data_IF_167349284423
#
_entry.id   IF_167349284423
#
_cell.length_a   1.000
_cell.length_b   1.000
_cell.length_c   1.000
_cell.angle_alpha   90.00
_cell.angle_beta   90.00
_cell.angle_gamma   90.00
#
_symmetry.space_group_name_H-M   'P 1'
#
loop_
_entity.id
_entity.type
_entity.pdbx_description
1 polymer ?
#
# COMPACT_ATOMS: atom_id res chain seq x y z
N UNK A 1 -15.70 6.54 20.26
CA UNK A 1 -14.20 6.81 20.81
C UNK A 1 -13.09 8.00 20.06
N UNK A 2 -13.32 8.80 20.10
CA UNK A 2 -12.36 10.18 20.36
C UNK A 2 -12.05 10.35 19.26
N UNK A 3 -12.64 10.87 17.83
CA UNK A 3 -12.30 11.71 16.45
C UNK A 3 -11.02 12.76 17.72
N UNK A 4 -9.97 12.65 16.64
CA UNK A 4 -8.64 13.51 17.19
C UNK A 4 -9.02 14.63 16.32
N UNK A 5 -8.82 15.96 16.54
CA UNK A 5 -9.01 17.15 15.94
C UNK A 5 -7.56 17.69 16.18
N UNK A 6 -7.14 17.35 14.66
CA UNK A 6 -5.78 18.66 14.45
C UNK A 6 -5.78 19.92 15.18
N UNK A 7 -5.28 20.65 15.96
CA UNK A 7 -5.22 21.71 16.48
C UNK A 7 -3.74 22.58 15.81
N UNK A 8 -3.94 22.76 14.85
CA UNK A 8 -3.00 23.90 14.49
C UNK A 8 -3.14 25.10 15.82
N UNK A 9 -2.54 25.40 16.43
CA UNK A 9 -2.36 26.88 17.26
C UNK A 9 -0.89 27.88 16.94
N UNK A 10 -1.35 29.07 16.70
CA UNK A 10 -0.31 30.15 16.81
C UNK A 10 -0.55 31.17 17.49
N UNK A 11 0.18 31.68 18.65
CA UNK A 11 -0.65 32.79 19.39
C UNK A 11 0.61 33.95 18.75
N UNK A 12 -0.22 35.06 18.62
CA UNK A 12 0.29 36.26 18.17
C UNK A 12 -0.20 37.70 19.45
N UNK A 13 0.24 38.01 20.09
CA UNK A 13 -0.24 39.46 21.03
C UNK A 13 -0.54 40.59 20.27
N UNK A 14 -1.38 41.01 19.99
CA UNK A 14 -2.23 42.70 18.84
C UNK A 14 -1.68 43.65 20.06
N UNK A 15 -0.83 44.56 19.64
CA UNK A 15 -0.78 46.02 20.20
C UNK A 15 -2.06 46.72 18.86
N UNK A 16 -2.45 47.61 19.75
CA UNK A 16 -3.65 48.16 19.27
C UNK A 16 -3.40 49.42 17.89
N UNK A 17 -4.31 49.93 17.21
CA UNK A 17 -4.56 50.63 15.70
C UNK A 17 -4.64 50.04 14.60
N UNK A 18 -4.65 48.74 13.87
CA UNK A 18 -5.43 48.22 12.50
C UNK A 18 -6.20 47.04 12.26
N UNK A 19 -6.61 47.16 13.41
CA UNK A 19 -7.18 45.92 13.95
C UNK A 19 -8.18 45.66 12.86
N UNK A 20 -8.83 46.63 12.30
CA UNK A 20 -10.53 46.30 11.66
C UNK A 20 -10.37 45.22 10.40
N UNK A 21 -9.78 46.28 9.28
CA UNK A 21 -9.42 45.55 8.45
C UNK A 21 -8.69 44.26 8.05
N UNK A 22 -7.73 44.25 8.82
CA UNK A 22 -6.54 42.99 8.83
C UNK A 22 -7.38 42.15 9.97
N UNK A 23 -8.38 42.23 10.37
CA UNK A 23 -8.82 41.01 11.21
C UNK A 23 -9.93 40.64 10.16
N UNK A 24 -10.73 41.19 9.53
CA UNK A 24 -12.12 40.36 8.41
C UNK A 24 -11.21 40.30 7.15
N UNK A 25 -9.92 40.21 6.89
CA UNK A 25 -8.85 39.71 5.79
C UNK A 25 -8.42 37.73 6.30
N UNK A 26 -7.95 38.24 8.06
CA UNK A 26 -7.22 37.20 8.86
C UNK A 26 -8.93 35.61 8.48
N UNK A 27 -9.97 36.73 9.23
CA UNK A 27 -10.83 35.67 9.49
C UNK A 27 -11.42 35.00 8.12
N UNK A 28 -11.59 35.81 7.23
CA UNK A 28 -12.06 35.23 6.20
C UNK A 28 -10.85 34.26 5.58
N UNK A 29 -9.32 34.71 5.56
CA UNK A 29 -8.64 33.64 5.11
C UNK A 29 -8.93 32.34 6.25
N UNK A 30 -8.78 32.45 7.41
CA UNK A 30 -8.67 31.50 8.22
C UNK A 30 -10.26 30.42 8.07
N UNK A 31 -11.45 31.09 7.19
CA UNK A 31 -12.52 30.49 7.25
C UNK A 31 -12.27 29.89 5.74
N UNK A 32 -11.81 30.08 4.80
CA UNK A 32 -11.66 29.13 3.25
C UNK A 32 -10.12 28.46 3.75
N UNK A 33 -9.22 28.91 4.79
CA UNK A 33 -8.63 27.57 5.05
C UNK A 33 -9.19 26.33 5.83
N UNK A 34 -10.31 26.32 6.66
CA UNK A 34 -11.15 25.43 7.34
C UNK A 34 -12.16 24.81 6.15
N UNK A 35 -12.86 25.71 5.57
CA UNK A 35 -13.36 25.15 4.52
C UNK A 35 -13.15 24.29 3.59
N UNK A 36 -11.28 24.38 2.82
CA UNK A 36 -10.79 23.60 1.76
C UNK A 36 -10.52 22.37 2.06
N UNK A 37 -10.45 22.24 3.33
CA UNK A 37 -9.71 20.45 3.67
C UNK A 37 -10.92 19.57 4.22
N UNK A 38 -12.08 19.89 5.41
CA UNK A 38 -13.31 19.38 5.22
C UNK A 38 -14.11 19.12 4.30
N UNK A 39 -14.65 18.03 3.60
CA UNK A 39 -15.78 18.43 2.27
C UNK A 39 -15.59 18.84 1.77
N UNK A 40 -15.53 18.36 0.21
CA UNK A 40 -16.53 18.82 -0.67
C UNK A 40 -17.92 18.58 -0.73
N UNK A 41 -18.89 20.19 -0.02
CA UNK A 41 -20.37 19.69 -0.21
C UNK A 41 -20.56 20.72 -1.36
N UNK A 42 -20.97 20.48 -2.22
CA UNK A 42 -21.40 21.15 -3.46
C UNK A 42 -22.51 22.37 -3.52
N UNK A 43 -21.80 23.62 -2.72
CA UNK A 43 -23.02 24.48 -2.42
C UNK A 43 -22.29 25.80 -2.40
N UNK A 44 -20.77 25.62 -2.89
CA UNK A 44 -20.39 27.15 -2.88
C UNK A 44 -20.52 27.66 -4.33
N UNK A 45 -22.16 28.33 -4.79
CA UNK A 45 -22.47 28.93 -6.25
C UNK A 45 -23.31 29.90 -5.28
N UNK A 46 -22.96 30.95 -4.83
CA UNK A 46 -23.44 32.13 -5.43
C UNK A 46 -23.01 33.06 -3.70
N UNK A 47 -21.86 33.67 -3.68
CA UNK A 47 -21.56 34.88 -3.63
C UNK A 47 -21.27 36.00 -4.63
N UNK A 48 -22.95 36.76 -4.87
CA UNK A 48 -22.53 37.79 -5.41
C UNK A 48 -22.16 38.85 -4.57
N UNK A 49 -20.81 39.46 -5.04
CA UNK A 49 -20.30 40.70 -4.23
C UNK A 49 -20.85 42.22 -5.22
N UNK A 50 -21.76 42.62 -4.87
CA UNK A 50 -21.63 44.07 -6.07
C UNK A 50 -21.11 44.99 -6.00
N UNK A 51 -20.25 44.87 -7.53
CA UNK A 51 -19.19 45.85 -8.03
C UNK A 51 -19.50 46.86 -8.14
N UNK A 52 -19.48 47.92 -7.16
CA UNK A 52 -18.97 49.69 -7.31
C UNK A 52 -18.07 50.23 -6.46
N UNK A 53 -17.30 50.55 -7.11
CA UNK A 53 -15.71 51.20 -6.93
C UNK A 53 -14.90 50.39 -6.08
N UNK A 54 -13.88 49.58 -6.28
CA UNK A 54 -12.42 49.33 -5.93
C UNK A 54 -11.37 48.53 -6.96
N UNK A 55 -11.15 49.27 -7.87
CA UNK A 55 -10.41 48.73 -9.20
C UNK A 55 -9.02 48.34 -9.58
N UNK A 56 -7.94 48.23 -7.95
CA UNK A 56 -6.56 47.59 -8.15
C UNK A 56 -6.10 46.78 -7.25
N UNK A 57 -6.65 46.95 -5.67
CA UNK A 57 -6.64 46.19 -4.86
C UNK A 57 -6.92 44.93 -4.78
N UNK A 58 -8.16 44.79 -5.00
CA UNK A 58 -9.32 43.56 -5.06
C UNK A 58 -8.86 42.77 -6.24
N UNK A 59 -8.33 43.33 -7.81
CA UNK A 59 -8.12 42.68 -8.58
C UNK A 59 -6.73 41.74 -8.56
N UNK A 60 -5.65 42.61 -7.78
CA UNK A 60 -4.43 41.96 -7.18
C UNK A 60 -5.09 41.54 -6.24
N UNK A 61 -5.99 41.29 -5.23
CA UNK A 61 -5.94 40.36 -4.02
C UNK A 61 -6.47 38.73 -4.65
N UNK A 62 -7.31 38.85 -5.91
CA UNK A 62 -7.86 37.88 -6.75
C UNK A 62 -6.78 37.13 -7.22
N UNK A 63 -5.85 38.18 -8.08
CA UNK A 63 -4.70 36.99 -8.70
C UNK A 63 -3.68 36.22 -7.63
N UNK A 64 -3.46 36.72 -6.94
CA UNK A 64 -3.07 36.39 -5.48
C UNK A 64 -3.83 35.24 -5.25
N UNK A 65 -4.42 35.45 -4.30
CA UNK A 65 -5.44 34.12 -4.42
C UNK A 65 -5.56 33.05 -5.34
N UNK A 66 -5.65 33.53 -6.36
CA UNK A 66 -5.86 32.26 -8.00
C UNK A 66 -4.28 31.60 -8.31
N UNK A 67 -3.27 32.40 -7.80
CA UNK A 67 -2.28 32.14 -7.97
C UNK A 67 -1.27 31.21 -6.75
N UNK A 68 -2.17 31.48 -5.85
CA UNK A 68 -1.83 30.77 -4.24
C UNK A 68 -2.47 29.56 -4.19
N UNK A 69 -3.98 29.86 -4.77
CA UNK A 69 -4.71 28.36 -4.93
C UNK A 69 -3.75 27.48 -6.27
N UNK A 70 -3.42 27.78 -6.95
CA UNK A 70 -2.87 26.77 -7.95
C UNK A 70 -1.33 26.48 -7.48
N UNK A 71 -0.67 27.45 -6.26
CA UNK A 71 0.52 26.74 -5.87
C UNK A 71 0.29 25.96 -4.42
N UNK A 72 -1.06 26.00 -4.06
CA UNK A 72 -1.19 25.15 -3.03
C UNK A 72 -2.67 23.91 -3.07
N UNK A 73 -2.40 23.82 -4.63
CA UNK A 73 -3.12 22.40 -4.63
C UNK A 73 -2.99 21.47 -3.91
N UNK A 74 -3.99 20.86 -3.01
CA UNK A 74 -3.64 19.60 -2.36
C UNK A 74 -3.05 18.12 -2.94
N UNK A 75 -1.88 18.03 -3.32
CA UNK A 75 -1.77 16.85 -4.19
C UNK A 75 -2.38 15.67 -3.39
N UNK A 76 -3.36 14.99 -3.91
CA UNK A 76 -3.43 13.69 -3.63
C UNK A 76 -2.23 12.53 -3.36
N UNK A 77 -2.15 12.30 -2.23
CA UNK A 77 -1.12 10.99 -2.14
C UNK A 77 -1.67 10.22 -3.08
N UNK A 78 -0.60 9.64 -4.16
CA UNK A 78 -0.67 8.58 -4.93
C UNK A 78 -0.21 7.36 -4.15
N UNK A 79 0.91 7.25 -3.17
CA UNK A 79 1.76 6.27 -2.71
C UNK A 79 2.04 6.22 -1.09
N UNK A 80 2.36 5.79 -0.34
CA UNK A 80 2.75 5.54 0.84
C UNK A 80 4.17 6.25 1.17
N UNK A 81 5.00 6.65 -0.05
CA UNK A 81 6.09 7.33 0.51
C UNK A 81 5.57 8.81 0.26
N UNK A 82 4.51 8.87 -0.61
CA UNK A 82 4.04 10.48 -0.57
C UNK A 82 3.71 11.09 0.53
N UNK A 83 2.92 9.95 1.54
CA UNK A 83 2.26 10.05 2.94
C UNK A 83 3.24 10.14 3.54
N UNK A 84 4.63 9.56 3.81
CA UNK A 84 5.84 10.05 4.48
C UNK A 84 6.49 11.13 4.09
N UNK A 85 6.74 11.68 2.99
CA UNK A 85 7.24 12.94 2.88
C UNK A 85 6.20 14.45 2.84
N UNK A 86 4.69 14.20 2.97
CA UNK A 86 3.86 14.99 3.48
C UNK A 86 4.43 15.19 4.95
N UNK A 87 4.41 14.48 6.04
CA UNK A 87 4.66 15.03 7.29
C UNK A 87 5.65 13.58 7.65
N UNK A 88 6.89 13.46 7.83
CA UNK A 88 7.65 12.10 8.67
C UNK A 88 7.24 12.12 10.19
N UNK A 89 6.85 12.57 10.47
CA UNK A 89 5.74 12.43 11.84
C UNK A 89 4.86 11.20 11.55
N UNK A 90 4.14 10.96 10.30
CA UNK A 90 3.03 10.36 10.03
C UNK A 90 3.29 8.95 10.80
N UNK A 91 2.66 7.99 11.61
CA UNK A 91 2.47 7.07 11.94
C UNK A 91 2.19 5.60 10.94
N UNK A 92 2.91 4.67 10.97
CA UNK A 92 2.44 3.63 10.16
C UNK A 92 0.21 3.43 10.87
N UNK A 93 -0.22 3.28 9.56
CA UNK A 93 -1.23 2.94 9.95
C UNK A 93 -2.31 3.03 8.59
N UNK A 94 -3.30 3.31 8.73
CA UNK A 94 -4.47 3.10 7.37
C UNK A 94 -4.30 4.26 6.80
N UNK A 95 -4.12 4.41 5.54
CA UNK A 95 -4.41 5.59 4.70
C UNK A 95 -5.36 5.61 3.57
N UNK A 96 -5.89 6.42 3.00
CA UNK A 96 -6.33 6.56 1.49
C UNK A 96 -4.86 7.02 0.27
N UNK A 97 -4.69 6.45 -0.86
CA UNK A 97 -4.12 7.23 -1.49
C UNK A 97 -4.96 7.03 -2.92
N UNK A 98 -4.62 8.00 -3.85
CA UNK A 98 -5.48 7.98 -4.97
C UNK A 98 -4.68 7.45 -6.36
N UNK A 99 -4.89 6.69 -7.01
CA UNK A 99 -4.39 5.97 -8.46
C UNK A 99 -5.41 5.99 -9.42
N UNK A 100 -5.26 6.77 -10.68
CA UNK A 100 -5.71 7.40 -11.45
C UNK A 100 -7.42 7.66 -11.23
N UNK A 101 -7.00 8.30 -10.32
CA UNK A 101 -8.48 8.85 -9.82
C UNK A 101 -9.28 8.19 -8.74
N UNK A 102 -9.08 6.39 -8.63
CA UNK A 102 -9.63 6.11 -7.90
C UNK A 102 -9.12 6.23 -5.98
N UNK A 103 -9.90 6.19 -5.19
CA UNK A 103 -9.53 5.82 -3.39
C UNK A 103 -8.92 4.40 -3.60
N UNK A 104 -7.74 4.25 -2.67
CA UNK A 104 -7.41 3.12 -2.90
C UNK A 104 -6.92 3.14 -1.31
N UNK A 105 -7.53 2.17 -0.67
CA UNK A 105 -7.32 1.77 0.84
C UNK A 105 -5.77 1.33 1.07
N UNK A 106 -5.13 1.76 1.87
CA UNK A 106 -3.64 1.24 2.02
C UNK A 106 -3.35 1.17 3.70
N UNK A 107 -2.83 0.19 3.67
CA UNK A 107 -1.45 0.22 5.35
C UNK A 107 -0.32 0.73 5.19
N UNK A 108 0.22 1.62 5.25
CA UNK A 108 1.38 2.27 5.49
C UNK A 108 2.38 1.77 6.54
N UNK A 109 3.34 0.90 6.21
CA UNK A 109 3.66 0.41 7.61
C UNK A 109 5.64 1.08 7.14
N UNK A 110 5.79 2.12 8.49
CA UNK A 110 7.17 2.91 8.03
C UNK A 110 8.10 2.45 9.08
N UNK A 111 9.37 1.55 8.67
CA UNK A 111 10.41 1.15 9.34
C UNK A 111 11.84 1.35 9.10
N UNK A 112 12.45 1.87 9.83
CA UNK A 112 14.12 2.80 9.43
C UNK A 112 14.03 2.96 7.88
N UNK A 113 14.63 2.26 7.18
CA UNK A 113 15.12 2.55 5.91
C UNK A 113 14.07 2.39 5.00
N UNK A 114 13.52 1.47 5.08
CA UNK A 114 12.41 1.02 4.37
C UNK A 114 11.04 1.22 4.96
N UNK A 115 9.87 1.40 4.20
CA UNK A 115 8.41 1.02 4.58
C UNK A 115 7.72 -0.09 3.38
N UNK A 116 6.63 -0.08 3.82
CA UNK A 116 6.11 -1.71 3.11
C UNK A 116 4.38 -0.85 3.24
N UNK A 117 4.05 -0.64 1.97
CA UNK A 117 2.56 0.12 1.05
C UNK A 117 1.83 -1.70 0.95
N UNK A 118 0.44 -2.22 2.15
CA UNK A 118 -0.69 -3.09 2.30
C UNK A 118 -2.12 -2.31 1.16
N UNK A 119 -2.20 -3.33 0.14
CA UNK A 119 -3.32 -3.13 -0.29
C UNK A 119 -4.76 -3.50 0.31
N UNK A 120 -5.53 -2.59 0.63
CA UNK A 120 -6.73 -3.50 1.17
C UNK A 120 -7.71 -4.41 0.05
N UNK A 121 -8.29 -5.62 0.69
CA UNK A 121 -9.23 -6.18 -0.44
C UNK A 121 -10.37 -5.65 -0.78
N UNK A 122 -10.94 -4.05 -0.58
CA UNK A 122 -11.74 -3.13 -0.44
C UNK A 122 -11.32 -2.41 -1.50
N UNK A 123 -10.29 -2.29 -1.74
CA UNK A 123 -9.75 -1.66 -3.64
C UNK A 123 -9.48 -2.59 -4.53
N UNK A 124 -10.13 -4.21 -4.22
CA UNK A 124 -10.01 -4.80 -5.28
C UNK A 124 -10.78 -3.73 -6.92
N UNK A 125 -11.44 -3.05 -7.09
CA UNK A 125 -12.24 -2.75 -7.68
C UNK A 125 -10.93 -0.97 -8.37
N UNK A 126 -10.45 -0.75 -7.60
CA UNK A 126 -9.42 0.12 -8.62
C UNK A 126 -8.96 0.03 -9.45
N UNK A 127 -8.29 0.91 -10.15
CA UNK A 127 -7.45 0.67 -11.53
C UNK A 127 -6.21 0.51 -10.94
N UNK A 128 -5.28 0.22 -9.93
CA UNK A 128 -4.20 0.50 -9.32
C UNK A 128 -2.34 0.11 -10.15
N UNK A 129 -1.60 1.01 -10.24
CA UNK A 129 -0.84 0.87 -10.81
C UNK A 129 0.29 0.43 -9.74
N UNK A 130 0.54 -0.85 -9.72
CA UNK A 130 1.51 -1.75 -8.69
C UNK A 130 2.83 -1.17 -8.72
N UNK A 131 3.36 -0.01 -10.19
CA UNK A 131 4.56 0.31 -9.90
C UNK A 131 4.91 1.13 -9.17
N UNK A 132 3.66 2.21 -8.92
CA UNK A 132 3.79 3.53 -7.89
C UNK A 132 3.66 2.99 -6.50
N UNK A 133 3.75 1.85 -6.65
CA UNK A 133 3.11 1.45 -4.70
C UNK A 133 4.51 0.84 -4.26
N UNK A 134 5.56 0.65 -4.97
CA UNK A 134 7.43 0.13 -4.21
C UNK A 134 8.45 0.97 -5.23
N UNK A 135 9.79 0.77 -4.63
CA UNK A 135 10.66 1.40 -5.25
C UNK A 135 11.97 0.63 -5.02
N UNK A 136 11.69 -0.93 -4.52
CA UNK A 136 12.59 -1.58 -4.46
C UNK A 136 11.98 -3.27 -4.75
N UNK A 137 12.16 -3.99 -5.43
CA UNK A 137 12.03 -5.31 -5.77
C UNK A 137 12.89 -6.13 -5.18
N UNK A 138 13.80 -5.94 -4.48
CA UNK A 138 14.73 -7.22 -4.15
C UNK A 138 14.63 -8.16 -2.72
N UNK A 139 13.03 -7.75 -2.04
CA UNK A 139 12.66 -8.13 -1.06
C UNK A 139 11.38 -7.97 -0.91
N UNK A 140 10.43 -8.35 -0.42
CA UNK A 140 9.12 -8.18 0.37
C UNK A 140 8.56 -8.36 1.44
N UNK A 141 7.13 -7.80 2.21
CA UNK A 141 7.40 -8.24 3.69
C UNK A 141 5.52 -9.00 2.94
N UNK A 142 5.51 -10.00 3.87
CA UNK A 142 4.16 -11.17 4.39
C UNK A 142 4.29 -10.80 5.47
N UNK A 143 2.48 -10.30 5.74
CA UNK A 143 2.05 -10.44 6.98
C UNK A 143 1.02 -11.49 6.93
N UNK A 144 1.38 -12.60 7.80
CA UNK A 144 -0.08 -13.64 8.42
C UNK A 144 -1.14 -12.98 9.33
N UNK A 145 -1.99 -13.52 9.21
CA UNK A 145 -3.05 -13.56 10.24
C UNK A 145 -3.36 -15.45 10.82
N UNK A 146 -3.54 -15.57 11.59
CA UNK A 146 -3.39 -16.77 11.85
C UNK A 146 -5.15 -16.80 12.19
N UNK A 147 -5.88 -18.04 12.62
CA UNK A 147 -7.20 -18.24 12.88
C UNK A 147 -7.43 -17.59 14.51
N UNK A 148 -6.42 -17.72 15.25
CA UNK A 148 -6.81 -17.23 17.07
C UNK A 148 -6.74 -15.64 16.71
N UNK A 149 -5.93 -14.72 15.43
CA UNK A 149 -6.30 -13.41 15.38
C UNK A 149 -4.67 -12.90 15.61
N UNK A 150 -3.92 -13.77 16.30
CA UNK A 150 -2.68 -13.19 15.65
C UNK A 150 -1.90 -12.91 14.56
N UNK A 151 -1.05 -11.97 14.68
CA UNK A 151 -0.14 -11.26 13.30
C UNK A 151 0.95 -11.88 13.45
N UNK A 152 1.50 -11.87 12.35
CA UNK A 152 2.66 -12.73 12.25
C UNK A 152 3.74 -11.59 11.07
N UNK A 153 4.93 -11.38 10.59
CA UNK A 153 5.26 -10.77 9.50
C UNK A 153 6.58 -12.09 9.41
N UNK A 154 7.32 -11.50 8.28
CA UNK A 154 8.49 -12.40 7.63
C UNK A 154 8.94 -11.63 6.43
N UNK A 155 9.77 -11.44 6.03
CA UNK A 155 10.54 -10.85 4.83
C UNK A 155 11.06 -11.74 4.10
N UNK A 156 10.72 -12.02 2.77
CA UNK A 156 11.19 -12.80 2.05
C UNK A 156 12.10 -12.13 0.21
N UNK A 157 12.67 -12.86 0.09
CA UNK A 157 13.66 -12.74 -1.24
C UNK A 157 13.76 -13.75 -2.08
N UNK A 158 14.49 -13.61 -3.15
CA UNK A 158 15.00 -14.83 -4.02
C UNK A 158 16.06 -14.94 -3.01
N UNK A 159 16.56 -16.42 -3.17
CA UNK A 159 17.31 -17.35 -2.76
C UNK A 159 19.01 -16.44 -3.61
N UNK A 160 19.94 -16.22 -2.21
CA UNK A 160 20.78 -15.76 -2.84
C UNK A 160 21.88 -16.45 -3.97
N UNK A 161 21.74 -17.18 -4.52
CA UNK A 161 22.00 -18.30 -5.46
C UNK A 161 21.29 -17.26 -6.85
N UNK A 162 20.00 -16.54 -6.91
CA UNK A 162 19.48 -15.86 -7.66
C UNK A 162 19.37 -14.20 -7.43
N UNK A 163 19.65 -14.13 -6.51
CA UNK A 163 19.82 -12.69 -6.07
C UNK A 163 20.24 -11.75 -7.18
N UNK A 164 21.68 -12.06 -8.35
CA UNK A 164 22.53 -11.41 -9.11
C UNK A 164 21.55 -11.97 -9.76
N UNK A 165 20.53 -12.65 -10.51
CA UNK A 165 20.12 -13.05 -11.98
C UNK A 165 18.53 -12.92 -11.97
N UNK A 166 17.88 -12.28 -10.71
CA UNK A 166 16.55 -11.87 -10.82
C UNK A 166 16.24 -11.32 -9.20
N UNK A 167 15.17 -10.23 -9.97
CA UNK A 167 14.60 -9.57 -8.74
C UNK A 167 13.41 -10.12 -8.56
N UNK A 168 12.34 -9.76 -7.60
CA UNK A 168 11.02 -9.97 -7.24
C UNK A 168 10.62 -9.12 -8.14
N UNK A 169 9.21 -9.97 -8.66
CA UNK A 169 7.96 -9.43 -9.64
C UNK A 169 6.97 -9.02 -8.93
N UNK A 170 6.34 -7.59 -8.67
CA UNK A 170 5.82 -7.35 -8.28
C UNK A 170 4.50 -7.15 -9.26
N UNK A 171 2.71 -7.56 -9.27
CA UNK A 171 2.23 -7.56 -10.82
C UNK A 171 0.63 -7.58 -10.14
N UNK A 172 -0.16 -6.63 -10.40
CA UNK A 172 -1.90 -6.83 -10.09
C UNK A 172 -2.51 -7.57 -11.13
N UNK A 173 -3.09 -8.41 -10.99
CA UNK A 173 -3.92 -9.40 -12.35
C UNK A 173 -2.69 -9.58 -13.22
N UNK A 174 -1.25 -9.94 -13.63
CA UNK A 174 -0.52 -10.31 -14.53
C UNK A 174 0.56 -10.88 -13.81
N UNK A 175 1.14 -11.51 -14.63
CA UNK A 175 2.51 -12.63 -14.19
C UNK A 175 3.20 -12.59 -15.02
N UNK A 176 3.48 -11.20 -16.25
CA UNK A 176 4.51 -11.52 -17.84
C UNK A 176 5.41 -12.27 -17.25
N UNK A 177 5.65 -13.00 -17.85
CA UNK A 177 7.46 -13.62 -17.58
C UNK A 177 7.58 -15.11 -16.44
N UNK A 178 6.36 -15.06 -16.03
CA UNK A 178 6.26 -16.13 -14.71
C UNK A 178 5.30 -17.02 -14.93
N UNK A 179 5.45 -18.02 -14.59
CA UNK A 179 4.06 -18.57 -14.37
C UNK A 179 2.89 -18.15 -13.74
N UNK A 180 2.02 -18.17 -14.22
CA UNK A 180 0.99 -17.68 -13.37
C UNK A 180 -0.16 -18.39 -12.48
N UNK A 181 -0.65 -17.82 -11.59
CA UNK A 181 -2.10 -18.73 -10.70
C UNK A 181 -2.78 -19.50 -11.47
N UNK A 182 -3.74 -20.36 -10.67
CA UNK A 182 -4.41 -21.83 -11.53
C UNK A 182 -5.74 -20.95 -11.64
N UNK A 183 -6.10 -20.42 -13.27
CA UNK A 183 -7.17 -20.25 -13.69
C UNK A 183 -8.41 -20.33 -12.83
N UNK A 184 -9.03 -21.27 -12.07
CA UNK A 184 -10.08 -21.69 -11.55
C UNK A 184 -10.83 -20.56 -10.63
N UNK A 185 -10.35 -19.92 -10.18
CA UNK A 185 -10.60 -19.63 -8.82
C UNK A 185 -11.77 -18.84 -8.62
N UNK A 186 -12.15 -17.89 -9.35
CA UNK A 186 -12.90 -16.72 -9.10
C UNK A 186 -12.68 -16.41 -8.27
N UNK A 187 -11.34 -16.25 -7.71
CA UNK A 187 -10.97 -15.13 -6.61
C UNK A 187 -10.17 -13.98 -7.29
N UNK A 188 -10.15 -13.77 -8.50
CA UNK A 188 -9.96 -12.73 -9.04
C UNK A 188 -10.36 -11.46 -8.68
N UNK A 189 -9.99 -10.24 -8.27
CA UNK A 189 -8.35 -9.93 -8.71
C UNK A 189 -7.15 -10.17 -8.09
N UNK A 190 -5.68 -10.15 -8.05
CA UNK A 190 -4.92 -10.96 -7.76
C UNK A 190 -3.72 -10.06 -7.48
N UNK A 191 -2.65 -9.84 -6.27
CA UNK A 191 -1.71 -9.66 -6.11
C UNK A 191 -0.65 -10.75 -6.45
N UNK A 192 0.18 -10.51 -7.42
CA UNK A 192 1.43 -11.51 -7.91
C UNK A 192 2.74 -11.33 -6.91
N UNK A 193 3.17 -12.27 -6.24
CA UNK A 193 4.81 -12.17 -6.43
C UNK A 193 5.44 -13.42 -6.95
N UNK A 194 6.22 -12.92 -7.73
CA UNK A 194 7.21 -13.82 -8.81
C UNK A 194 8.08 -13.99 -7.87
N UNK A 195 9.43 -14.77 -7.85
CA UNK A 195 10.22 -15.41 -7.02
C UNK A 195 10.94 -15.73 -8.48
N UNK A 196 11.36 -16.63 -9.47
CA UNK A 196 11.99 -16.48 -10.57
C UNK A 196 11.11 -17.13 -11.69
N UNK A 197 11.34 -16.05 -12.83
CA UNK A 197 10.98 -16.09 -14.12
C UNK A 197 11.14 -17.29 -15.06
N UNK A 198 10.20 -17.63 -15.76
CA UNK A 198 10.29 -19.22 -16.55
C UNK A 198 11.80 -19.21 -17.02
N UNK A 199 12.30 -18.41 -18.06
CA UNK A 199 13.98 -18.56 -17.98
C UNK A 199 14.25 -19.61 -17.15
N UNK A 200 14.29 -18.74 -15.69
CA UNK A 200 15.38 -19.59 -14.60
C UNK A 200 14.78 -20.55 -13.94
N UNK A 201 13.33 -20.52 -13.77
CA UNK A 201 12.36 -21.33 -13.08
C UNK A 201 12.31 -23.14 -14.06
N UNK A 202 12.56 -23.23 -15.14
CA UNK A 202 12.69 -24.58 -15.73
C UNK A 202 13.44 -25.28 -15.45
N UNK A 203 14.80 -24.81 -15.33
CA UNK A 203 15.91 -25.25 -15.14
C UNK A 203 15.80 -26.27 -13.70
N UNK A 204 16.44 -27.82 -14.30
CA UNK A 204 16.12 -28.95 -13.20
C UNK A 204 17.37 -28.46 -12.04
N UNK A 205 17.16 -27.49 -11.43
CA UNK A 205 18.02 -27.40 -10.36
C UNK A 205 17.68 -27.20 -8.71
N UNK A 206 18.43 -26.77 -7.81
CA UNK A 206 17.81 -26.25 -6.65
C UNK A 206 17.13 -25.13 -6.75
N UNK A 207 16.14 -24.65 -6.22
CA UNK A 207 15.19 -23.37 -6.35
C UNK A 207 14.75 -23.20 -4.98
N UNK A 208 13.86 -22.39 -4.84
CA UNK A 208 12.92 -21.80 -3.65
C UNK A 208 13.34 -20.27 -3.64
N UNK A 209 13.08 -20.13 -1.79
CA UNK A 209 12.95 -18.74 -1.59
C UNK A 209 13.87 -18.28 -0.39
N UNK A 210 14.32 -16.80 0.33
CA UNK A 210 14.75 -16.67 1.34
C UNK A 210 13.87 -16.17 2.21
N UNK A 211 13.78 -16.66 3.47
CA UNK A 211 13.25 -15.99 4.53
C UNK A 211 13.63 -16.26 5.52
N UNK A 212 13.65 -14.87 6.51
CA UNK A 212 14.30 -14.76 7.85
C UNK A 212 15.57 -15.31 7.90
N UNK A 213 16.85 -14.35 6.60
CA UNK A 213 17.88 -14.61 6.65
C UNK A 213 18.72 -16.26 6.02
N UNK A 214 17.37 -16.76 5.79
CA UNK A 214 17.58 -18.17 5.48
C UNK A 214 17.12 -18.75 3.97
N UNK A 215 17.95 -20.06 3.16
CA UNK A 215 17.25 -19.84 1.68
C UNK A 215 16.52 -21.45 2.07
N UNK A 216 15.49 -21.55 1.80
CA UNK A 216 14.92 -22.85 1.59
C UNK A 216 14.30 -23.34 0.18
N UNK A 217 14.95 -24.47 0.51
CA UNK A 217 15.04 -24.91 -1.14
C UNK A 217 14.39 -25.83 -1.69
N UNK A 218 14.08 -26.43 -2.85
CA UNK A 218 13.34 -27.64 -3.20
C UNK A 218 14.51 -27.93 -4.63
N UNK A 219 13.87 -29.14 -4.81
CA UNK A 219 14.76 -29.60 -6.48
C UNK A 219 13.19 -29.45 -7.49
N UNK A 220 13.67 -28.68 -8.39
CA UNK A 220 12.51 -28.90 -9.61
C UNK A 220 13.07 -30.18 -10.68
N UNK A 221 12.49 -31.03 -10.29
CA UNK A 221 12.56 -32.48 -10.63
C UNK A 221 12.03 -32.70 -11.91
N UNK A 222 11.00 -31.81 -12.23
CA UNK A 222 10.39 -32.30 -13.71
C UNK A 222 10.69 -31.08 -14.25
N UNK A 223 11.24 -29.72 -14.14
CA UNK A 223 11.32 -28.62 -15.33
C UNK A 223 9.94 -27.66 -15.25
N UNK A 224 9.10 -27.85 -14.60
CA UNK A 224 7.93 -27.13 -14.45
C UNK A 224 8.19 -25.87 -13.74
N UNK A 225 7.98 -24.69 -14.23
CA UNK A 225 8.35 -23.34 -13.98
C UNK A 225 7.89 -22.65 -12.57
N UNK A 226 6.63 -23.03 -12.01
CA UNK A 226 6.31 -22.57 -10.90
C UNK A 226 6.78 -21.69 -9.86
N UNK A 227 6.66 -20.64 -9.90
CA UNK A 227 7.65 -20.19 -8.19
C UNK A 227 6.90 -18.54 -8.59
N UNK A 228 6.07 -18.52 -6.74
CA UNK A 228 5.30 -17.61 -6.86
C UNK A 228 4.20 -18.11 -5.97
N UNK A 229 3.89 -16.93 -5.29
CA UNK A 229 2.75 -16.61 -4.03
C UNK A 229 1.58 -15.55 -4.87
N UNK A 230 0.80 -16.13 -5.05
CA UNK A 230 -0.70 -15.01 -5.45
C UNK A 230 -1.79 -14.61 -4.03
N UNK A 231 -1.95 -13.40 -3.90
CA UNK A 231 -2.86 -13.28 -2.99
C UNK A 231 -4.50 -12.50 -3.84
N UNK A 232 -5.18 -12.93 -3.13
CA UNK A 232 -6.65 -12.76 -3.98
C UNK A 232 -7.28 -11.70 -3.35
N UNK A 233 -7.68 -10.75 -4.61
CA UNK A 233 -8.75 -9.72 -3.68
C UNK A 233 -10.36 -10.23 -3.14
N UNK A 234 -10.45 -11.34 -4.31
CA UNK A 234 -11.81 -12.20 -3.93
C UNK A 234 -13.10 -11.43 -3.49
N UNK A 235 -13.48 -9.90 -4.17
CA UNK A 235 -14.62 -9.04 -3.94
C UNK A 235 -15.70 -10.01 -4.38
N UNK A 236 -15.83 -11.31 -5.32
CA UNK A 236 -17.11 -11.87 -4.81
C UNK A 236 -17.03 -13.17 -3.64
N UNK A 237 -16.39 -12.53 -2.82
CA UNK A 237 -16.00 -13.95 -2.03
C UNK A 237 -16.41 -15.61 -1.99
N UNK A 238 -16.03 -15.46 -3.40
CA UNK A 238 -15.86 -17.26 -3.98
C UNK A 238 -15.14 -18.28 -2.87
N UNK A 239 -15.73 -19.01 -2.40
CA UNK A 239 -14.85 -20.51 -1.73
C UNK A 239 -13.43 -20.86 -2.50
N UNK A 240 -12.50 -20.67 -1.57
CA UNK A 240 -11.03 -20.88 -2.17
C UNK A 240 -11.34 -22.42 -2.30
N UNK A 241 -10.46 -23.38 -3.16
CA UNK A 241 -10.40 -24.75 -2.51
C UNK A 241 -9.50 -25.14 -1.95
N UNK A 242 -9.62 -25.95 -1.18
CA UNK A 242 -8.06 -26.36 -0.31
C UNK A 242 -7.82 -27.63 -1.28
N UNK A 243 -6.64 -27.40 -1.54
CA UNK A 243 -6.11 -27.83 -2.73
C UNK A 243 -4.20 -27.42 -2.22
N UNK A 244 -3.55 -29.16 -2.44
CA UNK A 244 -2.41 -29.44 -2.03
C UNK A 244 -2.01 -30.39 -0.84
N UNK A 245 -0.78 -30.00 -0.71
CA UNK A 245 -0.56 -30.00 0.71
C UNK A 245 0.69 -29.56 1.27
N UNK A 246 0.68 -28.99 2.67
CA UNK A 246 1.83 -28.38 3.44
C UNK A 246 2.97 -29.48 3.18
N UNK A 247 3.78 -29.30 3.41
CA UNK A 247 5.34 -29.93 3.54
C UNK A 247 6.05 -28.92 4.22
N UNK A 248 7.02 -29.16 4.99
CA UNK A 248 8.05 -27.97 5.29
C UNK A 248 8.68 -27.02 4.46
N UNK A 249 8.62 -27.25 3.60
CA UNK A 249 9.47 -26.33 2.36
C UNK A 249 8.09 -25.14 2.45
N UNK A 250 7.14 -25.59 1.85
CA UNK A 250 5.84 -24.94 1.66
C UNK A 250 5.13 -23.85 2.95
N UNK A 251 5.69 -24.04 4.24
CA UNK A 251 5.23 -23.47 5.36
C UNK A 251 6.36 -22.60 6.25
N UNK A 252 7.54 -22.69 5.53
CA UNK A 252 9.02 -22.19 6.36
C UNK A 252 8.57 -20.66 6.42
N UNK A 253 8.17 -19.89 4.96
CA UNK A 253 7.69 -18.51 5.51
C UNK A 253 6.62 -18.41 6.55
N UNK A 254 6.08 -19.27 6.87
CA UNK A 254 5.16 -19.03 8.02
C UNK A 254 5.90 -19.26 9.37
N UNK A 255 5.81 -20.19 9.62
CA UNK A 255 7.02 -20.79 10.61
C UNK A 255 8.10 -20.15 11.38
N UNK A 256 8.85 -19.43 10.10
CA UNK A 256 10.24 -18.17 10.34
C UNK A 256 9.29 -17.01 11.02
N UNK A 257 8.52 -16.60 10.97
CA UNK A 257 7.95 -15.34 10.75
C UNK A 257 7.98 -14.86 12.20
N UNK A 258 7.99 -13.85 12.58
CA UNK A 258 7.82 -12.57 14.18
C UNK A 258 6.42 -12.29 14.34
N UNK A 259 6.13 -12.52 15.83
CA UNK A 259 5.06 -12.06 15.92
C UNK A 259 4.92 -10.22 16.12
N UNK A 260 3.77 -9.78 15.57
CA UNK A 260 3.44 -8.47 15.21
C UNK A 260 3.16 -7.78 16.87
N UNK A 261 3.43 -6.78 17.49
CA UNK A 261 2.66 -6.35 18.62
C UNK A 261 1.25 -5.59 17.86
N UNK A 262 0.64 -5.68 18.91
CA UNK A 262 -0.77 -5.50 18.79
C UNK A 262 -0.92 -3.91 18.54
N UNK A 263 0.18 -2.96 18.63
CA UNK A 263 -0.44 -1.76 18.81
C UNK A 263 -0.48 -1.49 16.62
N UNK A 264 0.63 -2.37 16.59
CA UNK A 264 0.84 -2.44 14.65
C UNK A 264 0.09 -3.50 14.19
N UNK A 265 -0.93 -4.24 14.70
CA UNK A 265 -1.93 -5.18 14.02
C UNK A 265 -2.66 -4.10 12.56
N UNK A 266 -3.03 -5.04 11.48
CA UNK A 266 -3.62 -4.28 10.67
C UNK A 266 -4.81 -4.70 10.58
N UNK A 267 -5.80 -4.16 9.77
CA UNK A 267 -7.33 -4.73 9.95
C UNK A 267 -7.60 -6.43 8.95
N UNK A 268 -8.31 -6.92 9.14
CA UNK A 268 -8.62 -8.45 8.41
C UNK A 268 -8.73 -8.16 7.22
N UNK A 269 -8.99 -6.66 6.60
CA UNK A 269 -9.65 -6.37 5.35
C UNK A 269 -8.31 -6.25 4.42
N UNK A 270 -7.42 -6.48 5.03
CA UNK A 270 -5.57 -6.47 4.14
C UNK A 270 -5.33 -7.61 4.17
N UNK A 271 -6.07 -8.86 4.96
CA UNK A 271 -5.73 -9.91 4.52
C UNK A 271 -6.29 -10.67 3.79
N UNK A 272 -5.38 -11.47 2.80
CA UNK A 272 -6.17 -12.32 1.57
C UNK A 272 -6.09 -13.96 1.52
N UNK A 273 -6.92 -14.52 0.58
CA UNK A 273 -6.74 -15.70 0.36
C UNK A 273 -5.36 -15.84 -0.46
N UNK A 274 -4.50 -17.14 -0.54
CA UNK A 274 -3.30 -17.16 -1.25
C UNK A 274 -3.27 -18.66 -1.44
N UNK A 275 -2.52 -18.59 -2.81
CA UNK A 275 -1.46 -19.58 -3.59
C UNK A 275 -0.09 -19.48 -3.75
N UNK A 276 0.20 -20.67 -2.94
CA UNK A 276 1.79 -20.87 -3.60
C UNK A 276 1.73 -21.85 -4.05
N UNK A 277 2.97 -21.42 -5.05
CA UNK A 277 3.50 -23.13 -6.35
C UNK A 277 4.75 -22.83 -6.24
N UNK A 278 5.55 -24.08 -6.21
CA UNK A 278 6.40 -24.18 -6.65
C UNK A 278 6.80 -25.59 -7.13
N UNK A 279 7.36 -25.56 -8.63
CA UNK A 279 7.35 -26.57 -9.45
C UNK A 279 8.07 -27.71 -9.36
N UNK A 280 8.00 -28.44 -9.68
CA UNK A 280 8.95 -30.00 -9.64
C UNK A 280 8.28 -30.35 -8.56
N UNK A 281 9.51 -30.59 -7.59
CA UNK A 281 9.53 -31.41 -6.35
C UNK A 281 8.96 -30.12 -5.04
N UNK A 282 8.74 -29.36 -5.37
CA UNK A 282 8.46 -28.04 -4.39
C UNK A 282 7.33 -27.78 -3.55
N UNK A 283 5.87 -28.06 -4.65
CA UNK A 283 4.54 -28.54 -4.06
C UNK A 283 3.69 -26.93 -4.20
N UNK A 284 2.39 -27.43 -3.84
CA UNK A 284 1.72 -26.66 -4.03
C UNK A 284 0.31 -26.42 -3.01
N UNK A 285 -0.09 -25.61 -2.44
CA UNK A 285 -0.64 -24.66 -1.46
C UNK A 285 -1.32 -23.92 -1.26
N UNK A 286 -2.86 -24.05 -0.86
CA UNK A 286 -3.81 -23.12 -0.76
C UNK A 286 -4.01 -22.24 0.65
N UNK A 287 -4.27 -20.85 1.15
CA UNK A 287 -4.80 -20.72 2.21
C UNK A 287 -5.30 -21.43 3.16
N UNK A 288 -6.26 -22.23 2.69
CA UNK A 288 -7.85 -22.86 3.15
C UNK A 288 -6.96 -24.13 3.67
N UNK A 289 -5.85 -24.95 3.17
CA UNK A 289 -4.98 -26.03 3.60
C UNK A 289 -4.45 -25.40 5.05
N UNK A 290 -4.03 -24.56 5.46
CA UNK A 290 -3.63 -23.75 6.93
C UNK A 290 -4.43 -23.00 7.59
N UNK A 291 -5.79 -23.22 6.86
CA UNK A 291 -6.81 -21.98 7.45
C UNK A 291 -6.02 -20.40 8.22
N UNK A 292 -5.11 -19.73 7.40
CA UNK A 292 -4.57 -18.89 7.35
C UNK A 292 -4.57 -17.79 6.49
N UNK A 293 -4.83 -16.26 6.84
CA UNK A 293 -4.43 -14.92 5.54
C UNK A 293 -3.30 -14.77 5.57
N UNK A 294 -2.87 -13.72 4.53
CA UNK A 294 -1.96 -13.46 4.28
C UNK A 294 -1.71 -11.80 3.59
N UNK A 295 -1.10 -11.21 3.56
CA UNK A 295 -0.93 -9.42 2.73
C UNK A 295 0.51 -9.44 2.88
N UNK A 296 0.67 -8.85 1.14
CA UNK A 296 1.87 -8.49 0.58
C UNK A 296 1.96 -7.26 0.94
N UNK A 297 3.57 -6.78 1.74
CA UNK A 297 3.63 -5.40 1.29
C UNK A 297 4.82 -5.05 0.43
N UNK A 298 4.46 -4.26 -0.29
CA UNK A 298 5.44 -3.47 -1.20
C UNK A 298 6.14 -2.77 -0.94
N UNK A 299 7.61 -2.68 -1.31
CA UNK A 299 8.52 -2.05 -0.03
C UNK A 299 8.81 -1.03 -0.85
N UNK A 300 8.44 0.52 -0.26
CA UNK A 300 9.50 1.17 -0.78
C UNK A 300 10.76 1.90 0.57
N UNK A 301 12.00 2.53 -0.56
CA UNK A 301 12.61 3.29 0.22
C UNK A 301 12.65 4.47 0.78
N UNK A 302 12.80 4.36 2.07
CA UNK A 302 12.83 5.80 3.24
C UNK A 302 14.51 6.61 2.59
N UNK A 303 14.47 7.38 2.32
CA UNK A 303 15.81 7.97 1.88
C UNK A 303 16.14 8.82 2.84
N UNK A 304 17.41 8.91 3.84
CA UNK A 304 17.77 9.01 4.67
C UNK A 304 18.67 10.59 4.20
N UNK A 305 18.29 11.48 5.30
CA UNK A 305 18.55 13.13 4.83
C UNK A 305 19.08 13.24 6.29
#
# INVERSE_FOLDING_TARGET
>A
MSSINVNCTSSWILQNGMATTMLVSLLVMILIYRIQCTETDDRLSALEINEQRLTSSIVTIQHKLLTWNQQHQCVKPVSCLDIYFEDRRNPSGEYIIYQREHAVKVYCSFEGDYGFTYISRKSAEASIDVNALYSTNNFAKIRILKNTGEQREVLVENMLSFQNLSNLHFAINSHDGYKGPSPDSGLQPYLFLGFLPIKLSENRNSQGYRAKDMDFTFVNCDGNPNSYITFFFNPKHASPGSLGSANDFMTHWITSSTAIDYPQYMDSSFYMDWEMHMGGCGGFLTSNVLNIKAALGLPFAIPKV
#
